data_IF_147036756040
#
_entry.id   IF_147036756040
#
_cell.length_a   1.000
_cell.length_b   1.000
_cell.length_c   1.000
_cell.angle_alpha   90.00
_cell.angle_beta   90.00
_cell.angle_gamma   90.00
#
_symmetry.space_group_name_H-M   'P 1'
#
loop_
_entity.id
_entity.type
_entity.pdbx_description
1 polymer ?
#
# COMPACT_ATOMS: atom_id res chain seq x y z
N UNK A 1 -1.01 19.24 11.61
CA UNK A 1 0.10 18.48 11.06
C UNK A 1 0.13 17.95 11.71
N UNK A 2 -0.08 16.89 12.43
CA UNK A 2 0.45 16.03 12.95
C UNK A 2 1.52 14.78 12.47
N UNK A 3 2.58 15.14 12.88
CA UNK A 3 3.74 14.06 12.42
C UNK A 3 3.53 12.98 13.25
N UNK A 4 3.02 11.56 11.77
CA UNK A 4 2.72 10.31 12.32
C UNK A 4 4.31 9.81 11.91
N UNK A 5 4.94 9.67 12.91
CA UNK A 5 6.29 8.65 13.72
C UNK A 5 6.05 7.58 12.76
N UNK A 6 6.98 7.80 11.36
CA UNK A 6 7.43 6.00 10.50
C UNK A 6 7.05 4.94 11.40
N UNK A 7 6.35 3.97 10.83
CA UNK A 7 6.60 2.56 11.56
C UNK A 7 7.92 1.94 11.10
N UNK A 8 8.18 2.20 9.85
CA UNK A 8 8.90 1.63 9.27
C UNK A 8 8.32 0.14 8.74
N UNK A 9 7.72 -0.05 8.39
CA UNK A 9 7.10 -1.25 7.78
C UNK A 9 7.84 -2.13 6.46
N UNK A 10 8.06 -1.23 5.77
CA UNK A 10 8.55 -1.43 4.75
C UNK A 10 9.29 -2.99 4.44
N UNK A 11 9.65 -3.60 3.75
CA UNK A 11 10.58 -4.98 3.93
C UNK A 11 11.78 -5.06 2.06
N UNK A 12 10.90 -3.85 1.90
CA UNK A 12 11.99 -3.63 0.24
C UNK A 12 13.14 -2.38 0.56
N UNK A 13 14.15 -2.76 0.05
CA UNK A 13 15.16 -1.68 -0.17
C UNK A 13 14.77 -0.27 0.23
N UNK A 14 15.51 0.66 0.78
CA UNK A 14 15.63 2.31 0.22
C UNK A 14 15.81 2.77 -0.83
N UNK A 15 16.97 2.02 -1.96
CA UNK A 15 17.28 2.43 -3.24
C UNK A 15 16.13 2.09 -4.47
N UNK A 16 15.27 1.04 -4.09
CA UNK A 16 14.43 0.22 -4.92
C UNK A 16 13.20 1.16 -4.79
N UNK A 17 12.87 1.43 -3.85
CA UNK A 17 11.93 2.76 -3.36
C UNK A 17 11.83 4.04 -4.23
N UNK A 18 13.14 4.71 -3.89
CA UNK A 18 13.22 6.06 -4.71
C UNK A 18 13.20 5.82 -6.33
N UNK A 19 14.12 4.65 -6.49
CA UNK A 19 14.13 4.24 -8.43
C UNK A 19 12.31 4.16 -8.32
N UNK A 20 11.66 3.84 -8.01
CA UNK A 20 9.71 3.64 -7.92
C UNK A 20 9.68 5.17 -8.23
N UNK A 21 9.68 6.06 -6.97
CA UNK A 21 9.43 7.22 -7.03
C UNK A 21 9.48 8.14 -8.58
N UNK A 22 10.95 7.94 -8.77
CA UNK A 22 11.68 8.53 -9.81
C UNK A 22 10.90 8.29 -10.82
N UNK A 23 10.59 7.14 -10.85
CA UNK A 23 10.25 6.57 -12.32
C UNK A 23 8.80 6.83 -12.16
N UNK A 24 7.83 7.04 -11.43
CA UNK A 24 6.41 7.46 -11.17
C UNK A 24 6.62 8.86 -11.65
N UNK A 25 7.41 9.66 -11.29
CA UNK A 25 7.36 11.59 -11.88
C UNK A 25 7.99 10.98 -13.28
N UNK A 26 8.83 10.46 -13.92
CA UNK A 26 9.39 10.70 -15.17
C UNK A 26 8.64 10.06 -15.70
N UNK A 27 7.59 9.63 -15.89
CA UNK A 27 6.25 9.06 -16.25
C UNK A 27 5.07 9.62 -16.43
N UNK A 28 4.97 10.66 -15.48
CA UNK A 28 3.79 11.55 -15.41
C UNK A 28 2.89 10.68 -15.08
N UNK A 29 2.67 9.57 -14.18
CA UNK A 29 2.27 8.90 -13.44
C UNK A 29 1.02 9.17 -12.94
N UNK A 30 0.19 9.74 -12.58
CA UNK A 30 -1.02 9.95 -12.11
C UNK A 30 -1.86 9.32 -10.06
N UNK A 31 -2.06 7.98 -10.63
CA UNK A 31 -2.48 7.35 -9.74
C UNK A 31 -1.69 5.50 -9.74
N UNK A 32 -1.52 5.25 -8.38
CA UNK A 32 -1.09 3.62 -8.09
C UNK A 32 -2.23 2.92 -7.77
N UNK A 33 -2.41 1.78 -8.54
CA UNK A 33 -3.30 0.79 -7.31
C UNK A 33 -2.05 -0.45 -6.92
N UNK A 34 -2.51 -0.33 -5.71
CA UNK A 34 -2.17 -1.46 -5.22
C UNK A 34 -2.76 -2.45 -5.04
N UNK A 35 -2.35 -3.77 -5.58
CA UNK A 35 -3.30 -5.13 -6.31
C UNK A 35 -2.72 -6.18 -4.93
N UNK A 36 -3.33 -6.98 -4.78
CA UNK A 36 -3.46 -8.08 -3.89
C UNK A 36 -4.45 -9.43 -4.19
N UNK A 37 -4.33 -10.43 -3.13
CA UNK A 37 -5.26 -11.63 -3.83
C UNK A 37 -5.68 -11.83 -1.96
N UNK A 38 -7.48 -11.95 -2.27
CA UNK A 38 -7.83 -12.63 -0.81
C UNK A 38 -7.37 -14.01 -0.95
N UNK A 39 -8.32 -14.89 0.39
CA UNK A 39 -7.36 -16.63 0.39
C UNK A 39 -8.28 -17.37 -0.45
N UNK A 40 -9.23 -16.87 -1.00
CA UNK A 40 -9.69 -17.28 -2.58
C UNK A 40 -9.21 -16.98 -3.93
N UNK A 41 -8.08 -16.07 -3.83
CA UNK A 41 -7.06 -16.02 -4.54
C UNK A 41 -8.17 -15.17 -5.91
N UNK A 42 -9.14 -14.15 -4.81
CA UNK A 42 -10.13 -13.14 -5.99
C UNK A 42 -8.77 -11.80 -5.68
N UNK A 43 -8.95 -11.60 -7.07
CA UNK A 43 -7.78 -10.03 -7.05
C UNK A 43 -8.61 -8.68 -6.75
N UNK A 44 -7.97 -8.09 -5.42
CA UNK A 44 -8.47 -6.76 -4.67
C UNK A 44 -7.84 -5.79 -5.24
N UNK A 45 -8.26 -4.58 -5.70
CA UNK A 45 -7.25 -3.35 -5.18
C UNK A 45 -7.88 -2.05 -4.97
N UNK A 46 -7.16 -1.34 -4.54
CA UNK A 46 -7.41 0.56 -4.44
C UNK A 46 -6.38 1.32 -4.88
N UNK A 47 -6.73 2.50 -5.63
CA UNK A 47 -6.27 3.26 -6.12
C UNK A 47 -5.59 4.70 -4.92
N UNK A 48 -4.73 4.65 -4.57
CA UNK A 48 -3.66 6.08 -4.13
C UNK A 48 -3.24 6.88 -4.82
N UNK A 49 -2.86 7.80 -4.41
CA UNK A 49 -3.02 9.05 -5.03
C UNK A 49 -1.26 9.59 -4.93
N UNK A 50 -0.41 9.94 -6.11
CA UNK A 50 1.09 10.52 -5.76
C UNK A 50 1.38 11.09 -4.34
N UNK A 51 0.48 11.79 -4.00
CA UNK A 51 1.03 12.28 -2.39
C UNK A 51 1.01 10.81 -1.57
N UNK A 52 0.51 9.62 -1.76
CA UNK A 52 0.25 9.33 -0.50
C UNK A 52 0.91 7.67 -0.94
N UNK A 53 1.83 7.69 -2.24
CA UNK A 53 2.42 6.58 -2.59
C UNK A 53 3.76 6.73 -1.76
N UNK A 54 5.12 7.78 -1.41
CA UNK A 54 6.01 7.99 -0.84
C UNK A 54 5.23 7.21 0.74
N UNK A 55 4.74 7.63 1.54
CA UNK A 55 4.03 7.03 2.66
C UNK A 55 3.63 5.46 2.86
N UNK A 56 3.29 5.29 1.62
CA UNK A 56 2.37 4.04 1.04
C UNK A 56 3.50 2.96 1.14
N UNK A 57 4.81 3.48 0.70
CA UNK A 57 6.45 2.69 -0.13
C UNK A 57 6.74 2.58 1.43
N UNK A 58 6.68 3.09 2.46
CA UNK A 58 7.12 3.33 3.69
C UNK A 58 6.46 2.56 5.17
N UNK A 59 5.68 2.86 5.07
CA UNK A 59 4.12 2.35 6.33
C UNK A 59 3.18 1.47 5.37
N UNK A 60 2.84 1.50 4.10
CA UNK A 60 1.81 1.06 4.21
C UNK A 60 0.99 1.45 3.89
N UNK A 61 -0.36 1.50 3.45
CA UNK A 61 -1.80 1.86 3.25
C UNK A 61 -2.93 1.06 3.66
N UNK A 62 -3.72 2.01 5.01
CA UNK A 62 -4.81 1.61 5.93
C UNK A 62 -5.82 0.66 4.50
N UNK A 63 -6.16 0.03 4.99
CA UNK A 63 -7.63 -0.83 4.10
C UNK A 63 -8.46 -1.30 4.75
N UNK A 64 -9.61 -1.34 4.36
CA UNK A 64 -11.21 -2.21 5.07
C UNK A 64 -11.04 -3.50 4.95
N UNK A 65 -10.33 -4.89 5.39
CA UNK A 65 -10.18 -5.75 5.63
C UNK A 65 -11.26 -6.74 5.63
N UNK A 66 -12.91 -6.29 6.21
CA UNK A 66 -13.55 -6.46 6.01
C UNK A 66 -14.32 -7.09 4.35
N UNK A 67 -13.03 -6.40 3.11
CA UNK A 67 -13.16 -6.65 1.87
C UNK A 67 -12.48 -8.16 1.43
N UNK A 68 -11.63 -8.67 2.47
CA UNK A 68 -10.91 -9.88 2.40
C UNK A 68 -11.84 -11.09 3.08
N UNK A 69 -12.52 -11.87 1.70
CA UNK A 69 -13.11 -13.39 2.51
C UNK A 69 -12.40 -14.39 2.76
N UNK A 70 -12.75 -14.92 3.83
CA UNK A 70 -12.24 -15.91 4.52
C UNK A 70 -10.61 -15.64 5.89
N UNK A 71 -11.03 -13.98 5.83
CA UNK A 71 -9.35 -13.38 6.32
C UNK A 71 -9.75 -13.28 8.33
N UNK A 72 -10.98 -13.33 8.67
CA UNK A 72 -11.05 -13.86 9.88
C UNK A 72 -12.51 -13.42 10.19
N UNK A 73 -13.05 -13.70 11.49
CA UNK A 73 -14.32 -12.71 12.34
C UNK A 73 -14.36 -11.26 11.52
N UNK A 74 -15.01 -10.57 11.48
CA UNK A 74 -15.60 -9.72 11.12
C UNK A 74 -15.10 -8.31 12.31
N UNK A 75 -14.73 -8.45 13.43
CA UNK A 75 -14.18 -7.71 14.25
C UNK A 75 -12.76 -7.08 14.43
N UNK A 76 -12.28 -7.62 13.02
CA UNK A 76 -10.97 -7.02 12.52
C UNK A 76 -10.86 -6.48 11.29
N UNK A 77 -11.33 -5.25 10.95
CA UNK A 77 -11.66 -4.60 9.81
C UNK A 77 -10.46 -3.88 9.52
N UNK A 78 -9.62 -3.01 10.07
CA UNK A 78 -8.75 -2.50 9.84
C UNK A 78 -6.95 -3.39 9.62
N UNK A 79 -7.02 -3.16 8.48
CA UNK A 79 -5.38 -3.79 7.70
C UNK A 79 -4.83 -2.45 7.26
N UNK A 80 -3.38 -3.49 7.02
CA UNK A 80 -2.08 -2.55 6.05
C UNK A 80 -1.84 -2.87 4.78
N UNK A 81 -2.20 -2.60 3.66
CA UNK A 81 -1.22 -2.97 2.42
C UNK A 81 0.30 -2.73 2.73
N UNK A 82 1.32 -4.11 2.76
CA UNK A 82 2.52 -3.10 2.48
C UNK A 82 3.07 -3.32 0.53
N UNK A 83 3.40 -2.70 -0.19
CA UNK A 83 3.55 -2.83 -1.47
C UNK A 83 4.61 -2.96 -1.40
N UNK A 84 5.09 -4.02 -2.54
CA UNK A 84 6.60 -4.62 -2.94
C UNK A 84 6.76 -4.32 -4.27
N UNK A 85 8.10 -2.86 -4.18
CA UNK A 85 8.42 -2.28 -5.08
C UNK A 85 9.42 -3.10 -6.14
#
# INVERSE_FOLDING_TARGET
>A
MGYVESRNRATSDPETRREVLAEIESRGIEDVLLWFTDLEGHLKSFAITLSEVEGALDDGMGFDGSSITGFNAIEESDMVAIPDP
#
